data_IF_676376505477
#
_entry.id   IF_676376505477
#
_cell.length_a   1.000
_cell.length_b   1.000
_cell.length_c   1.000
_cell.angle_alpha   90.00
_cell.angle_beta   90.00
_cell.angle_gamma   90.00
#
_symmetry.space_group_name_H-M   'P 1'
#
loop_
_entity.id
_entity.type
_entity.pdbx_description
1 polymer ?
#
# COMPACT_ATOMS: atom_id res chain seq x y z
N UNK A 1 -13.06 14.41 -4.57
CA UNK A 1 -12.91 12.98 -5.26
C UNK A 1 -13.43 12.37 -4.16
N UNK A 2 -14.52 11.28 -4.28
CA UNK A 2 -14.75 10.53 -3.37
C UNK A 2 -14.57 9.03 -3.63
N UNK A 3 -13.76 8.10 -3.04
CA UNK A 3 -13.62 6.87 -3.16
C UNK A 3 -14.60 6.04 -4.56
N UNK A 4 -14.85 5.22 -5.49
CA UNK A 4 -15.56 4.64 -5.41
C UNK A 4 -15.79 3.97 -4.85
N UNK A 5 -17.83 3.62 -5.07
CA UNK A 5 -18.44 2.63 -3.87
C UNK A 5 -17.35 1.34 -4.00
N UNK A 6 -17.43 1.10 -2.44
CA UNK A 6 -16.63 -0.59 -2.58
C UNK A 6 -15.31 -0.52 -2.36
N UNK A 7 -14.39 0.60 -2.59
CA UNK A 7 -13.13 0.49 -2.17
C UNK A 7 -13.08 0.72 -0.75
N UNK A 8 -11.98 0.56 -0.16
CA UNK A 8 -11.83 0.25 1.00
C UNK A 8 -11.27 1.16 1.37
N UNK A 9 -11.19 2.03 3.04
CA UNK A 9 -11.20 3.24 2.93
C UNK A 9 -9.51 3.31 3.24
N UNK A 10 -9.22 4.01 2.05
CA UNK A 10 -8.09 4.16 1.82
C UNK A 10 -7.41 5.61 1.55
N UNK A 11 -7.07 6.47 2.39
CA UNK A 11 -7.55 8.10 2.91
C UNK A 11 -6.73 7.99 0.98
N UNK A 12 -7.57 8.81 0.50
CA UNK A 12 -7.62 9.13 -1.04
C UNK A 12 -6.33 9.71 -1.10
N UNK A 13 -5.28 9.89 -2.33
CA UNK A 13 -4.23 9.92 -2.24
C UNK A 13 -4.30 11.45 -2.37
N UNK A 14 -4.12 12.31 -1.38
CA UNK A 14 -3.34 13.73 -0.51
C UNK A 14 -3.01 14.31 -2.06
N UNK A 15 -3.60 14.83 -3.12
CA UNK A 15 -2.72 15.49 -4.23
C UNK A 15 -2.43 17.06 -3.41
N UNK A 16 -0.86 16.52 -2.98
CA UNK A 16 -0.16 18.05 -2.40
C UNK A 16 0.88 18.53 -3.76
N UNK A 17 0.45 19.47 -4.16
CA UNK A 17 0.99 20.69 -4.76
C UNK A 17 2.20 21.40 -4.22
N UNK A 18 3.28 20.80 -4.53
CA UNK A 18 4.32 21.89 -4.21
C UNK A 18 5.37 22.14 -5.56
N UNK A 19 6.08 23.37 -5.14
CA UNK A 19 6.89 23.92 -5.82
C UNK A 19 8.22 23.05 -5.44
N UNK A 20 8.52 22.80 -6.15
CA UNK A 20 10.28 22.08 -6.06
C UNK A 20 11.16 22.76 -7.41
N UNK A 21 12.42 23.40 -7.05
CA UNK A 21 13.06 23.97 -7.93
C UNK A 21 12.58 25.06 -9.09
N UNK A 22 11.88 26.25 -8.64
CA UNK A 22 10.89 27.12 -9.70
C UNK A 22 9.57 26.11 -10.55
N UNK A 23 9.22 24.93 -10.48
CA UNK A 23 8.70 24.20 -10.81
C UNK A 23 7.45 23.39 -9.90
N UNK A 24 6.42 23.84 -10.93
CA UNK A 24 5.08 23.11 -9.84
C UNK A 24 5.42 21.32 -10.05
N UNK A 25 5.54 21.11 -9.18
CA UNK A 25 5.46 19.70 -8.75
C UNK A 25 3.78 19.07 -8.13
N UNK A 26 3.61 18.22 -8.65
CA UNK A 26 1.92 17.45 -8.24
C UNK A 26 2.33 15.73 -7.56
N UNK A 27 2.85 15.74 -6.12
CA UNK A 27 3.28 14.79 -5.64
C UNK A 27 2.07 13.99 -4.98
N UNK A 28 1.89 12.66 -5.30
CA UNK A 28 0.75 11.58 -5.22
C UNK A 28 1.64 11.10 -3.53
N UNK A 29 0.86 10.67 -3.05
CA UNK A 29 1.37 10.00 -1.87
C UNK A 29 1.87 8.62 -2.21
N UNK A 30 2.37 7.86 -1.03
CA UNK A 30 3.14 6.27 -1.70
C UNK A 30 2.01 5.46 -2.02
N UNK A 31 1.98 5.53 -3.04
CA UNK A 31 0.95 4.25 -4.24
C UNK A 31 0.87 2.61 -3.14
N UNK A 32 0.20 2.28 -2.34
CA UNK A 32 0.23 1.00 -2.22
C UNK A 32 0.72 0.27 -3.32
N UNK A 33 1.87 -0.10 -3.67
CA UNK A 33 2.37 -1.34 -4.61
C UNK A 33 2.00 -2.63 -3.84
N UNK A 34 1.37 -3.55 -4.74
CA UNK A 34 1.11 -5.46 -4.49
C UNK A 34 2.71 -5.27 -4.66
N UNK A 35 2.80 -6.31 -3.90
CA UNK A 35 3.90 -6.86 -3.82
C UNK A 35 4.79 -7.42 -2.23
N UNK A 36 5.63 -8.41 -2.46
CA UNK A 36 6.32 -8.88 -1.58
C UNK A 36 7.53 -7.90 -0.57
N UNK A 37 7.56 -6.76 -1.37
CA UNK A 37 8.78 -5.93 -1.20
C UNK A 37 8.43 -4.99 -0.08
N UNK A 38 8.88 -4.77 0.85
CA UNK A 38 8.64 -3.48 1.55
C UNK A 38 9.53 -2.27 1.20
N UNK A 39 10.53 -2.09 0.30
CA UNK A 39 10.62 -0.76 -0.36
C UNK A 39 10.97 -0.43 -1.54
N UNK A 40 10.88 0.20 -2.58
CA UNK A 40 11.04 0.26 -4.03
C UNK A 40 12.44 -0.30 -3.94
N UNK A 41 13.40 0.21 -3.61
CA UNK A 41 14.68 -0.74 -3.81
C UNK A 41 14.96 -2.09 -2.84
N UNK A 42 13.74 -2.75 -2.33
CA UNK A 42 13.98 -3.67 -1.33
C UNK A 42 14.42 -5.14 -2.08
N UNK A 43 14.02 -6.29 -1.74
CA UNK A 43 14.10 -7.72 -1.67
C UNK A 43 12.71 -8.17 -2.06
N UNK A 44 12.06 -8.94 -3.26
CA UNK A 44 11.21 -9.49 -3.44
C UNK A 44 11.10 -11.06 -2.32
N UNK A 45 12.07 -10.74 -1.28
CA UNK A 45 11.90 -11.91 -0.46
C UNK A 45 11.77 -11.26 1.03
N UNK A 46 11.27 -9.96 1.22
CA UNK A 46 11.37 -9.26 2.59
C UNK A 46 10.14 -9.90 3.07
N UNK A 47 8.91 -9.73 2.16
CA UNK A 47 7.62 -10.49 3.41
C UNK A 47 8.02 -11.76 3.70
N UNK A 48 8.34 -13.05 3.30
CA UNK A 48 8.67 -14.23 3.83
C UNK A 48 10.29 -14.14 4.65
N UNK A 49 11.38 -13.44 4.74
CA UNK A 49 11.91 -13.25 5.50
C UNK A 49 11.47 -12.35 6.68
N UNK A 50 10.13 -11.58 7.14
CA UNK A 50 9.85 -10.75 8.41
C UNK A 50 8.97 -12.28 8.66
N UNK A 51 8.60 -13.33 8.13
CA UNK A 51 7.42 -14.56 8.80
C UNK A 51 8.71 -15.07 9.89
N UNK A 52 8.34 -14.63 11.18
CA UNK A 52 9.14 -15.45 12.04
C UNK A 52 7.86 -16.13 13.59
N UNK A 53 8.09 -17.55 13.85
CA UNK A 53 7.23 -18.08 14.90
C UNK A 53 6.40 -17.34 15.96
N UNK A 54 6.90 -16.10 16.33
CA UNK A 54 6.26 -15.55 17.11
C UNK A 54 5.36 -14.37 16.49
N UNK A 55 5.35 -14.18 15.25
CA UNK A 55 4.35 -12.93 14.51
C UNK A 55 3.65 -13.77 13.37
N UNK A 56 3.59 -15.12 13.20
CA UNK A 56 2.72 -15.45 12.58
C UNK A 56 1.50 -15.39 12.87
N UNK A 57 0.55 -15.65 13.84
CA UNK A 57 -0.46 -15.10 14.04
C UNK A 57 -1.22 -13.55 14.02
N UNK A 58 0.12 -13.21 14.20
CA UNK A 58 -0.79 -11.43 14.01
C UNK A 58 -0.42 -10.87 12.15
N UNK A 59 0.35 -11.74 11.83
CA UNK A 59 0.61 -11.66 10.32
C UNK A 59 -0.77 -12.30 9.65
N UNK A 60 -1.26 -14.02 10.33
CA UNK A 60 -2.24 -13.83 9.30
C UNK A 60 -3.47 -13.05 9.88
N UNK A 61 -3.66 -12.70 10.92
CA UNK A 61 -4.90 -11.78 11.42
C UNK A 61 -5.01 -10.45 10.86
N UNK A 62 -4.09 -9.69 10.19
CA UNK A 62 -4.02 -8.39 9.47
C UNK A 62 -4.26 -8.82 7.64
N UNK A 63 -3.95 -10.26 7.61
CA UNK A 63 -4.34 -10.74 6.36
C UNK A 63 -5.95 -10.44 6.32
N UNK A 64 -6.17 -11.54 7.45
CA UNK A 64 -8.10 -11.71 7.34
C UNK A 64 -8.68 -10.44 7.25
N UNK A 65 -8.05 -9.29 8.20
CA UNK A 65 -8.67 -8.03 8.02
C UNK A 65 -8.43 -7.66 7.23
N UNK A 66 -7.70 -7.71 6.08
CA UNK A 66 -7.15 -7.02 4.87
C UNK A 66 -7.55 -7.48 3.99
N UNK A 67 -8.95 -8.46 4.01
CA UNK A 67 -8.92 -9.14 2.80
C UNK A 67 -9.66 -8.44 1.72
N UNK A 68 -10.68 -7.35 1.69
CA UNK A 68 -10.69 -6.73 0.77
C UNK A 68 -9.77 -5.65 0.07
N UNK A 69 -9.12 -5.23 1.07
CA UNK A 69 -7.97 -4.53 0.29
C UNK A 69 -6.73 -5.13 -0.94
N UNK A 70 -7.05 -6.35 0.12
CA UNK A 70 -6.08 -7.18 -1.29
C UNK A 70 -7.07 -7.76 -1.93
N UNK A 71 -8.05 -7.84 -2.14
CA UNK A 71 -9.14 -7.81 -3.72
C UNK A 71 -9.17 -6.66 -4.38
N UNK A 72 -9.46 -5.34 -3.66
CA UNK A 72 -9.39 -4.35 -3.89
C UNK A 72 -8.00 -4.11 -5.15
N UNK A 73 -6.86 -4.19 -4.73
CA UNK A 73 -5.53 -3.87 -5.02
C UNK A 73 -5.69 -5.24 -6.00
N UNK A 74 -5.76 -5.82 -6.30
CA UNK A 74 -5.44 -7.00 -7.26
C UNK A 74 -6.63 -7.15 -8.24
N UNK A 75 -7.82 -6.82 -8.21
CA UNK A 75 -8.46 -5.99 -9.32
C UNK A 75 -8.74 -4.44 -9.65
N UNK A 76 -7.22 -3.96 -8.98
CA UNK A 76 -6.59 -2.55 -9.95
C UNK A 76 -5.70 -2.87 -10.61
N UNK A 77 -5.01 -4.23 -10.89
CA UNK A 77 -3.64 -4.09 -11.67
C UNK A 77 -4.31 -4.92 -13.02
#
# INVERSE_FOLDING_TARGET
>A
GKEPPGTPPMTVPHLDTRYINGRKALLFGPFASIGPKFLKNGSNLDLFKSVKPYNITTLLAAAVKNLPLIKYSIDQI
#
